data_IF_050156991784
#
_entry.id   IF_050156991784
#
_cell.length_a   1.000
_cell.length_b   1.000
_cell.length_c   1.000
_cell.angle_alpha   90.00
_cell.angle_beta   90.00
_cell.angle_gamma   90.00
#
_symmetry.space_group_name_H-M   'P 1'
#
loop_
_entity.id
_entity.type
_entity.pdbx_description
1 polymer ?
#
# COMPACT_ATOMS: atom_id res chain seq x y z
N UNK A 1 -3.54 -22.17 21.12
CA UNK A 1 -3.96 -21.24 19.93
C UNK A 1 -4.26 -20.46 18.57
N UNK A 2 -3.90 -21.16 17.52
CA UNK A 2 -3.24 -20.81 16.30
C UNK A 2 -3.46 -18.86 16.32
N UNK A 3 -2.27 -18.63 16.11
CA UNK A 3 -2.08 -17.34 15.45
C UNK A 3 -2.95 -17.11 13.91
N UNK A 4 -4.12 -16.86 13.88
CA UNK A 4 -4.74 -16.71 13.12
C UNK A 4 -4.53 -15.30 12.02
N UNK A 5 -4.43 -15.75 10.51
CA UNK A 5 -4.17 -14.15 10.43
C UNK A 5 -5.49 -13.33 10.61
N UNK A 6 -5.10 -11.98 10.72
CA UNK A 6 -5.90 -11.06 11.15
C UNK A 6 -7.16 -11.08 10.42
N UNK A 7 -6.74 -10.54 9.02
CA UNK A 7 -7.57 -10.72 8.13
C UNK A 7 -7.31 -11.95 7.39
N UNK A 8 -8.34 -13.07 7.17
CA UNK A 8 -8.10 -14.08 6.29
C UNK A 8 -8.20 -14.00 4.94
N UNK A 9 -8.52 -12.52 4.36
CA UNK A 9 -8.58 -12.47 2.89
C UNK A 9 -7.67 -11.40 2.33
N UNK A 10 -6.97 -10.89 3.21
CA UNK A 10 -5.74 -10.34 2.76
C UNK A 10 -4.46 -10.90 2.85
N UNK A 11 -3.76 -10.53 1.93
CA UNK A 11 -2.07 -10.74 1.68
C UNK A 11 -0.95 -9.71 1.82
N UNK A 12 0.19 -10.25 1.87
CA UNK A 12 1.37 -9.66 1.31
C UNK A 12 2.63 -10.07 1.52
N UNK A 13 3.36 -9.54 0.41
CA UNK A 13 4.84 -9.81 0.35
C UNK A 13 5.53 -8.85 0.20
N UNK A 14 6.30 -7.92 1.35
CA UNK A 14 7.25 -6.97 0.89
C UNK A 14 8.59 -7.60 0.06
N UNK A 15 9.48 -6.72 -0.29
CA UNK A 15 10.54 -6.86 -0.82
C UNK A 15 11.31 -7.33 0.19
N UNK A 16 11.86 -6.75 1.61
CA UNK A 16 12.31 -7.93 2.51
C UNK A 16 11.85 -7.04 4.04
N UNK A 17 12.37 -8.01 4.97
CA UNK A 17 12.08 -8.11 6.53
C UNK A 17 13.61 -7.58 6.58
N UNK A 18 13.44 -7.01 7.62
CA UNK A 18 14.99 -6.30 8.40
C UNK A 18 14.67 -6.47 10.35
N UNK A 19 15.22 -7.71 10.56
CA UNK A 19 15.16 -7.89 11.95
C UNK A 19 16.66 -7.44 12.85
N UNK A 20 16.60 -6.90 14.24
CA UNK A 20 17.23 -6.45 14.96
C UNK A 20 16.96 -6.93 16.31
N UNK A 21 17.97 -7.94 16.66
CA UNK A 21 17.96 -8.84 17.81
C UNK A 21 16.67 -9.18 17.94
N UNK A 22 16.43 -10.22 16.85
CA UNK A 22 15.13 -11.17 17.02
C UNK A 22 13.71 -10.19 16.82
N UNK A 23 13.57 -9.00 16.75
CA UNK A 23 12.61 -8.88 16.21
C UNK A 23 12.47 -7.53 14.91
N UNK A 24 11.22 -8.06 14.13
CA UNK A 24 10.99 -7.36 13.35
C UNK A 24 11.12 -5.55 13.34
N UNK A 25 11.96 -4.83 13.03
CA UNK A 25 12.00 -3.69 13.24
C UNK A 25 11.43 -2.60 11.86
N UNK A 26 11.61 -3.27 10.81
CA UNK A 26 11.06 -2.25 9.58
C UNK A 26 10.90 -3.44 8.60
N UNK A 27 9.71 -2.99 7.53
CA UNK A 27 9.86 -3.75 6.06
C UNK A 27 10.50 -2.76 4.85
N UNK A 28 11.13 -3.71 4.33
CA UNK A 28 11.81 -2.79 2.89
C UNK A 28 10.42 -2.96 1.25
N UNK A 29 9.85 -2.15 0.87
CA UNK A 29 9.67 -1.97 -0.04
C UNK A 29 10.33 -0.71 -1.56
N UNK A 30 10.76 -1.71 -2.09
CA UNK A 30 11.85 -1.26 -3.44
C UNK A 30 11.29 -1.27 -4.67
N UNK A 31 10.72 -0.02 -5.34
CA UNK A 31 10.19 0.64 -6.61
C UNK A 31 11.44 0.62 -7.36
N UNK A 32 11.10 0.29 -8.41
CA UNK A 32 12.07 1.08 -10.01
C UNK A 32 10.89 2.08 -10.48
N UNK A 33 11.32 3.24 -10.75
CA UNK A 33 9.96 3.89 -11.70
C UNK A 33 11.17 3.79 -12.85
N UNK A 34 10.18 3.52 -14.24
CA UNK A 34 11.32 4.00 -15.34
C UNK A 34 11.29 5.71 -15.83
N UNK A 35 10.77 6.34 -15.03
CA UNK A 35 10.90 7.83 -15.52
C UNK A 35 12.51 8.53 -14.76
N UNK A 36 12.72 7.55 -13.74
CA UNK A 36 13.79 7.64 -13.44
C UNK A 36 15.51 6.99 -13.40
N UNK A 37 14.43 5.98 -14.23
CA UNK A 37 15.80 4.95 -14.57
C UNK A 37 17.54 5.52 -15.16
N UNK A 38 17.25 6.75 -15.63
CA UNK A 38 18.43 7.50 -16.00
C UNK A 38 18.80 8.46 -15.10
N UNK A 39 18.33 8.86 -13.96
CA UNK A 39 18.35 10.29 -13.37
C UNK A 39 18.30 9.51 -11.41
N UNK A 40 19.34 10.10 -10.81
CA UNK A 40 19.68 9.97 -9.23
C UNK A 40 17.55 10.32 -8.63
N UNK A 41 17.67 9.35 -8.13
CA UNK A 41 15.74 9.32 -7.46
C UNK A 41 15.92 10.31 -6.59
N UNK A 42 17.13 10.64 -5.95
CA UNK A 42 17.57 12.28 -5.10
C UNK A 42 17.20 13.17 -5.61
N UNK A 43 17.62 13.37 -6.82
CA UNK A 43 17.62 14.41 -7.90
C UNK A 43 15.90 14.96 -8.12
N UNK A 44 15.53 14.02 -8.06
CA UNK A 44 14.04 13.92 -8.96
C UNK A 44 13.23 15.58 -9.12
N UNK A 45 13.10 16.18 -8.35
CA UNK A 45 13.00 17.35 -8.14
C UNK A 45 14.18 18.66 -8.71
N UNK A 46 14.65 18.75 -9.82
CA UNK A 46 15.78 19.27 -10.11
C UNK A 46 15.56 18.87 -11.51
N UNK A 47 16.04 17.50 -12.09
CA UNK A 47 15.82 16.78 -13.01
C UNK A 47 14.37 16.44 -13.44
N UNK A 48 13.38 16.51 -13.29
CA UNK A 48 12.24 16.32 -14.18
C UNK A 48 11.17 17.47 -14.07
N UNK A 49 10.09 17.53 -14.70
CA UNK A 49 9.17 18.74 -15.85
C UNK A 49 8.66 18.51 -14.42
N UNK A 50 7.74 19.68 -14.33
CA UNK A 50 6.24 19.66 -12.79
C UNK A 50 5.62 18.38 -13.22
N UNK A 51 4.85 17.97 -14.54
CA UNK A 51 4.17 17.10 -15.12
C UNK A 51 4.73 15.69 -14.83
N UNK A 52 6.05 15.33 -14.86
CA UNK A 52 6.46 14.06 -14.40
C UNK A 52 6.64 14.06 -12.87
N UNK A 53 6.81 14.96 -12.22
CA UNK A 53 7.17 14.95 -10.91
C UNK A 53 5.69 14.82 -9.99
N UNK A 54 4.52 15.46 -10.75
CA UNK A 54 2.99 15.49 -10.88
C UNK A 54 2.80 13.86 -10.51
N UNK A 55 3.03 12.93 -11.18
CA UNK A 55 2.77 11.61 -11.73
C UNK A 55 3.95 10.77 -10.47
N UNK A 56 4.92 11.10 -10.06
CA UNK A 56 5.44 10.36 -8.79
C UNK A 56 4.64 10.10 -7.60
N UNK A 57 5.05 8.94 -7.30
CA UNK A 57 5.06 8.37 -5.99
C UNK A 57 5.26 9.30 -4.81
N UNK A 58 6.14 10.20 -4.86
CA UNK A 58 7.03 11.11 -4.06
C UNK A 58 6.56 12.20 -4.24
N UNK A 59 6.67 13.12 -2.88
CA UNK A 59 6.81 14.59 -3.11
C UNK A 59 7.90 15.48 -2.35
N UNK A 60 8.58 15.99 -2.80
CA UNK A 60 9.27 17.33 -1.63
C UNK A 60 8.48 17.35 0.04
N UNK A 61 8.53 16.85 1.08
CA UNK A 61 8.20 17.29 2.44
C UNK A 61 8.88 18.25 2.94
N UNK A 62 8.68 18.53 4.30
CA UNK A 62 9.19 19.42 5.00
C UNK A 62 10.57 19.18 5.10
N UNK A 63 11.56 20.15 5.28
CA UNK A 63 12.75 20.36 5.29
C UNK A 63 13.32 20.03 3.88
N UNK A 64 12.79 19.89 2.90
CA UNK A 64 13.10 19.31 1.57
C UNK A 64 13.17 17.68 1.85
N UNK A 65 12.86 16.96 2.78
CA UNK A 65 12.59 15.31 2.51
C UNK A 65 11.79 15.21 1.59
N UNK A 66 12.08 13.75 0.95
CA UNK A 66 11.06 13.58 -0.43
C UNK A 66 9.96 12.58 1.01
N UNK A 67 8.91 12.59 0.79
CA UNK A 67 7.27 11.97 1.07
C UNK A 67 6.95 10.69 0.36
N UNK A 68 6.70 9.91 0.65
CA UNK A 68 5.73 8.94 -0.16
C UNK A 68 3.84 9.81 0.06
N UNK A 69 3.58 10.41 -1.16
CA UNK A 69 2.14 10.57 -1.35
C UNK A 69 0.98 10.21 -0.85
N UNK A 70 0.03 10.00 0.50
CA UNK A 70 -0.77 9.29 0.54
C UNK A 70 -1.81 9.29 -0.21
N UNK A 71 -2.30 10.05 -1.25
CA UNK A 71 -3.27 9.95 -2.78
C UNK A 71 -2.79 8.95 -3.68
N UNK A 72 -1.51 8.53 -3.23
CA UNK A 72 -1.13 7.46 -4.07
C UNK A 72 -0.91 6.02 -3.35
N UNK A 73 -1.37 5.26 -4.62
CA UNK A 73 -1.82 3.77 -4.53
C UNK A 73 -0.55 2.65 -3.87
N UNK A 74 0.46 3.23 -4.18
CA UNK A 74 2.06 2.24 -3.03
C UNK A 74 1.86 2.96 -1.70
N UNK A 75 1.39 3.99 -1.33
CA UNK A 75 1.02 4.37 0.05
C UNK A 75 -0.13 3.71 0.78
N UNK A 76 -1.20 3.16 0.03
CA UNK A 76 -1.99 1.90 0.43
C UNK A 76 -1.24 0.79 0.93
N UNK A 77 -0.65 -0.24 -0.72
CA UNK A 77 -0.11 -1.39 0.00
C UNK A 77 1.42 -1.18 0.35
N UNK A 78 2.08 0.17 0.90
CA UNK A 78 3.03 0.43 2.13
C UNK A 78 2.01 0.29 3.54
N UNK A 79 1.17 0.74 3.84
CA UNK A 79 0.08 0.73 4.80
C UNK A 79 -0.60 -0.60 5.22
N UNK A 80 -0.85 -1.38 3.90
CA UNK A 80 -1.76 -2.24 4.09
C UNK A 80 -0.58 -4.19 4.89
N UNK A 81 0.59 -3.86 3.60
CA UNK A 81 1.78 -4.61 4.31
C UNK A 81 2.20 -4.43 5.72
N UNK A 82 2.33 -2.81 6.24
CA UNK A 82 2.16 -2.96 7.71
C UNK A 82 1.37 -3.32 8.40
N UNK A 83 0.31 -2.96 8.34
CA UNK A 83 -0.84 -3.86 9.48
C UNK A 83 -0.79 -5.16 9.40
N UNK A 84 -1.11 -5.94 8.20
CA UNK A 84 -0.94 -7.42 7.83
C UNK A 84 0.45 -7.71 8.42
N UNK A 85 1.50 -7.48 8.90
CA UNK A 85 3.14 -7.75 9.53
C UNK A 85 3.44 -7.28 10.86
N UNK A 86 2.07 -6.45 11.24
CA UNK A 86 2.10 -5.84 12.56
C UNK A 86 3.22 -4.98 12.66
N UNK A 87 4.23 -4.22 11.68
CA UNK A 87 5.03 -3.80 12.08
C UNK A 87 4.90 -2.12 11.73
N UNK A 88 5.71 -1.01 12.07
CA UNK A 88 5.24 0.17 12.32
C UNK A 88 5.98 1.52 11.41
N UNK A 89 7.18 0.70 10.61
CA UNK A 89 7.84 0.87 9.71
C UNK A 89 7.87 0.83 8.00
N UNK A 90 7.88 1.22 7.90
CA UNK A 90 8.56 0.98 6.35
C UNK A 90 9.55 1.92 5.38
N UNK A 91 10.79 1.25 4.91
CA UNK A 91 11.87 2.08 4.48
C UNK A 91 11.06 1.71 3.15
N UNK A 92 10.52 2.18 2.33
CA UNK A 92 10.32 2.71 0.91
C UNK A 92 11.06 3.23 0.00
N UNK A 93 11.84 2.38 -0.70
CA UNK A 93 12.88 2.75 -1.50
C UNK A 93 12.74 3.13 -3.14
N UNK A 94 12.98 3.96 -3.71
CA UNK A 94 13.46 4.48 -5.10
C UNK A 94 14.58 3.99 -5.42
N UNK A 95 14.41 2.62 -6.47
CA UNK A 95 15.92 2.55 -6.64
C UNK A 95 15.90 3.13 -8.28
N UNK A 96 17.42 3.20 -8.92
CA UNK A 96 17.67 3.31 -10.58
C UNK A 96 19.40 2.64 -10.33
N UNK A 97 19.46 2.81 -11.50
CA UNK A 97 21.05 2.28 -11.88
C UNK A 97 21.76 3.44 -11.69
N UNK A 98 21.77 4.73 -11.13
CA UNK A 98 22.51 6.20 -11.02
C UNK A 98 22.14 5.89 -9.21
N UNK A 99 21.30 5.10 -8.91
CA UNK A 99 21.23 5.45 -6.88
C UNK A 99 20.27 5.32 -6.45
N UNK A 100 19.96 5.74 -5.62
CA UNK A 100 18.87 5.05 -4.29
C UNK A 100 18.14 6.55 -3.55
N UNK A 101 17.09 6.80 -3.29
CA UNK A 101 16.10 7.52 -2.57
C UNK A 101 15.25 6.64 -1.34
N UNK A 102 15.90 6.58 0.16
CA UNK A 102 14.73 5.76 1.12
C UNK A 102 14.01 6.99 1.55
N UNK A 103 13.16 6.64 1.85
CA UNK A 103 11.54 7.27 2.02
C UNK A 103 11.14 6.38 3.46
N UNK A 104 11.11 7.05 4.79
CA UNK A 104 10.89 6.31 5.94
C UNK A 104 9.39 6.78 5.70
N UNK A 105 8.75 5.23 6.02
CA UNK A 105 7.19 5.71 5.81
C UNK A 105 6.66 5.17 7.34
N UNK A 106 6.47 6.18 8.18
CA UNK A 106 5.53 5.05 9.10
C UNK A 106 4.09 4.53 9.39
N UNK A 107 3.54 3.83 10.13
CA UNK A 107 2.36 3.39 10.37
C UNK A 107 1.56 4.83 10.68
N UNK A 108 0.27 4.78 10.12
CA UNK A 108 -0.69 5.72 10.08
C UNK A 108 -2.20 4.98 10.13
N UNK A 109 -2.10 4.70 11.74
CA UNK A 109 -3.60 4.36 12.27
C UNK A 109 -4.89 4.42 11.60
N UNK A 110 -4.80 6.18 12.13
CA UNK A 110 -5.92 6.98 11.84
C UNK A 110 -6.34 7.43 10.20
N UNK A 111 -4.94 6.94 9.70
CA UNK A 111 -5.47 7.04 7.80
C UNK A 111 -5.76 6.00 7.37
N UNK A 112 -5.22 4.35 7.99
CA UNK A 112 -5.40 3.30 7.49
C UNK A 112 -6.84 2.81 8.10
N UNK A 113 -7.09 2.72 9.62
CA UNK A 113 -8.33 2.12 9.61
C UNK A 113 -10.02 2.19 9.04
N UNK A 114 -10.10 3.50 8.37
CA UNK A 114 -11.18 3.97 7.49
C UNK A 114 -11.10 3.41 6.53
N UNK A 115 -10.32 2.98 5.70
CA UNK A 115 -9.95 2.45 4.26
C UNK A 115 -10.14 0.55 4.60
N UNK A 116 -9.56 0.34 5.66
CA UNK A 116 -9.59 -1.22 6.01
C UNK A 116 -11.10 -1.63 6.20
N UNK A 117 -11.60 -0.67 6.67
CA UNK A 117 -13.21 -1.30 7.49
C UNK A 117 -13.73 -1.17 5.75
N UNK A 118 -13.74 -0.11 4.68
CA UNK A 118 -13.90 -0.06 2.97
C UNK A 118 -14.09 -1.15 3.12
N UNK A 119 -12.25 -1.57 2.65
CA UNK A 119 -12.08 -2.89 1.97
C UNK A 119 -12.80 -4.10 2.19
N UNK A 120 -13.08 -4.00 3.91
CA UNK A 120 -13.72 -5.43 4.32
C UNK A 120 -15.22 -5.31 4.03
N UNK A 121 -15.85 -4.43 3.67
CA UNK A 121 -17.03 -4.14 3.27
C UNK A 121 -17.44 -4.80 1.87
N UNK A 122 -16.80 -3.95 1.09
CA UNK A 122 -16.23 -4.03 -0.13
C UNK A 122 -15.77 -5.27 -0.51
N UNK A 123 -14.95 -6.40 -0.23
CA UNK A 123 -14.36 -7.63 0.21
C UNK A 123 -15.78 -8.88 0.22
N UNK A 124 -16.68 -8.82 1.34
CA UNK A 124 -17.71 -9.37 1.58
C UNK A 124 -19.03 -8.74 0.80
N UNK A 125 -18.79 -7.42 0.15
CA UNK A 125 -20.51 -7.15 -0.96
C UNK A 125 -19.92 -7.99 -2.27
N UNK A 126 -18.84 -8.10 -2.44
CA UNK A 126 -18.52 -7.99 -4.01
C UNK A 126 -17.97 -9.43 -4.17
N UNK A 127 -16.56 -9.92 -3.81
CA UNK A 127 -15.97 -10.93 -3.63
C UNK A 127 -17.18 -12.45 -2.88
N UNK A 128 -17.26 -12.14 -1.96
CA UNK A 128 -18.17 -13.17 -1.49
C UNK A 128 -19.32 -13.70 -2.28
N UNK A 129 -20.07 -12.80 -2.62
CA UNK A 129 -21.00 -12.93 -3.84
C UNK A 129 -20.52 -13.74 -4.42
N UNK A 130 -18.91 -13.49 -5.29
CA UNK A 130 -18.65 -14.18 -6.24
C UNK A 130 -18.32 -15.71 -5.97
N UNK A 131 -17.99 -15.30 -4.96
CA UNK A 131 -17.48 -17.29 -4.68
C UNK A 131 -18.56 -17.92 -4.50
N UNK A 132 -19.77 -17.70 -3.64
CA UNK A 132 -21.03 -18.35 -3.42
C UNK A 132 -22.14 -18.71 -4.37
N UNK A 133 -22.00 -17.10 -5.31
CA UNK A 133 -23.04 -17.65 -6.63
C UNK A 133 -22.87 -17.79 -7.96
N UNK A 134 -21.71 -18.83 -7.97
CA UNK A 134 -21.01 -19.54 -9.00
C UNK A 134 -22.22 -19.55 -10.24
N UNK A 135 -22.04 -18.74 -11.19
CA UNK A 135 -22.23 -18.32 -12.87
C UNK A 135 -22.84 -16.94 -12.80
N UNK A 136 -21.92 -15.98 -12.60
CA UNK A 136 -22.38 -14.35 -12.99
C UNK A 136 -21.17 -14.78 -14.52
N UNK A 137 -21.84 -14.84 -15.13
CA UNK A 137 -21.57 -14.20 -17.22
C UNK A 137 -20.35 -13.13 -16.81
N UNK A 138 -19.00 -13.65 -17.32
CA UNK A 138 -18.26 -11.93 -17.49
C UNK A 138 -18.79 -11.10 -17.47
N UNK A 139 -19.76 -10.76 -18.43
CA UNK A 139 -20.89 -9.50 -18.64
C UNK A 139 -21.64 -8.20 -18.23
N UNK A 140 -22.04 -9.03 -16.58
CA UNK A 140 -23.11 -8.72 -15.91
C UNK A 140 -22.15 -8.05 -14.93
N UNK A 141 -22.85 -7.03 -14.68
CA UNK A 141 -22.32 -5.73 -13.15
C UNK A 141 -22.61 -6.62 -12.09
N UNK A 142 -21.53 -7.04 -10.92
CA UNK A 142 -22.33 -7.39 -10.09
C UNK A 142 -23.23 -6.88 -9.54
N UNK A 143 -24.30 -7.57 -8.77
CA UNK A 143 -25.34 -7.90 -7.44
C UNK A 143 -25.24 -6.83 -6.60
N UNK A 144 -25.86 -5.76 -6.33
CA UNK A 144 -25.98 -5.63 -5.03
C UNK A 144 -26.46 -5.97 -4.33
N UNK A 145 -25.73 -6.64 -3.71
CA UNK A 145 -26.20 -7.45 -1.72
C UNK A 145 -26.70 -5.67 -1.38
N UNK A 146 -28.05 -6.00 -1.23
CA UNK A 146 -28.76 -4.86 -0.18
C UNK A 146 -28.77 -5.50 1.13
N UNK A 147 -27.76 -5.59 2.18
CA UNK A 147 -28.28 -5.74 3.33
C UNK A 147 -29.53 -5.02 3.95
N UNK A 148 -30.35 -5.92 4.56
CA UNK A 148 -31.39 -5.65 5.46
C UNK A 148 -31.08 -5.31 6.97
N UNK A 149 -30.73 -4.72 7.15
CA UNK A 149 -30.92 -3.94 9.04
C UNK A 149 -31.21 -5.42 9.49
N UNK A 150 -31.65 -6.45 9.97
CA UNK A 150 -32.52 -7.12 11.11
C UNK A 150 -32.32 -6.20 12.75
N UNK A 151 -33.37 -5.31 12.50
CA UNK A 151 -33.55 -4.66 13.79
C UNK A 151 -33.51 -6.27 15.17
N UNK A 152 -32.82 -6.27 16.13
CA UNK A 152 -32.83 -7.20 17.35
C UNK A 152 -34.07 -7.06 18.03
#
# INVERSE_FOLDING_TARGET
>A
MGNFPRYRNTGCSPDALVYKNGTLEYIVEIKILKVLQRIKPKEFGIRLTKKAIGKLPIVKGQHGRAQLKSSHSHYYQVHMTMDIMKVQLCHYVLWSPKGILVVKVPYDDSWWKPKLNELIKRHASLIATEFFAQRTPRKLYPLPVVWEEQDD
#
